data_IF_966490881743
#
_entry.id   IF_966490881743
#
_cell.length_a   1.000
_cell.length_b   1.000
_cell.length_c   1.000
_cell.angle_alpha   90.00
_cell.angle_beta   90.00
_cell.angle_gamma   90.00
#
_symmetry.space_group_name_H-M   'P 1'
#
loop_
_entity.id
_entity.type
_entity.pdbx_description
1 polymer ?
#
# COMPACT_ATOMS: atom_id res chain seq x y z
N UNK A 1 -21.92 -2.17 -14.15
CA UNK A 1 -21.37 -3.38 -13.04
C UNK A 1 -22.56 -3.14 -12.03
N UNK A 2 -23.00 -4.28 -11.58
CA UNK A 2 -23.90 -4.16 -10.46
C UNK A 2 -23.38 -4.94 -9.30
N UNK A 3 -23.29 -4.76 -8.20
CA UNK A 3 -22.97 -5.32 -6.56
C UNK A 3 -23.70 -6.76 -6.15
N UNK A 4 -23.08 -7.37 -5.83
CA UNK A 4 -23.46 -8.67 -5.64
C UNK A 4 -24.50 -8.85 -4.34
N UNK A 5 -24.08 -8.03 -3.67
CA UNK A 5 -24.66 -7.83 -2.12
C UNK A 5 -25.69 -6.71 -2.10
N UNK A 6 -25.08 -5.59 -2.69
CA UNK A 6 -26.52 -4.43 -2.42
C UNK A 6 -27.00 -3.81 -3.61
N UNK A 7 -26.66 -4.61 -4.87
CA UNK A 7 -27.85 -3.88 -6.49
C UNK A 7 -27.14 -2.83 -6.56
N UNK A 8 -26.42 -2.24 -6.32
CA UNK A 8 -26.02 -0.66 -6.88
C UNK A 8 -25.19 -0.93 -7.60
N UNK A 9 -24.74 0.25 -8.72
CA UNK A 9 -24.24 -0.14 -10.18
C UNK A 9 -22.63 0.86 -10.36
N UNK A 10 -22.07 0.37 -9.40
CA UNK A 10 -20.78 1.16 -8.93
C UNK A 10 -19.71 -0.35 -8.36
N UNK A 11 -19.98 -1.20 -8.95
CA UNK A 11 -19.27 -1.78 -8.85
C UNK A 11 -17.90 -2.35 -9.67
N UNK A 12 -16.46 -2.33 -8.82
CA UNK A 12 -15.70 -1.92 -9.85
C UNK A 12 -14.50 -3.30 -9.07
N UNK A 13 -14.63 -4.13 -8.19
CA UNK A 13 -13.71 -4.91 -7.42
C UNK A 13 -14.86 -6.24 -8.09
N UNK A 14 -14.06 -7.07 -8.72
CA UNK A 14 -13.91 -8.75 -9.00
C UNK A 14 -12.98 -9.78 -7.65
N UNK A 15 -13.62 -10.32 -7.19
CA UNK A 15 -12.47 -11.45 -6.77
C UNK A 15 -12.43 -12.54 -7.15
N UNK A 16 -11.35 -12.89 -7.19
CA UNK A 16 -11.03 -14.24 -8.34
C UNK A 16 -10.91 -15.61 -7.63
N UNK A 17 -10.94 -15.42 -6.34
CA UNK A 17 -11.06 -16.59 -5.49
C UNK A 17 -12.26 -16.70 -5.05
N UNK A 18 -13.26 -16.28 -4.53
CA UNK A 18 -14.25 -16.24 -4.43
C UNK A 18 -15.20 -17.05 -5.63
N UNK A 19 -16.21 -18.13 -5.09
CA UNK A 19 -16.65 -18.82 -6.46
C UNK A 19 -17.79 -17.96 -7.16
N UNK A 20 -17.41 -18.39 -8.83
CA UNK A 20 -17.71 -17.58 -10.06
C UNK A 20 -17.52 -15.99 -9.94
N UNK A 21 -16.54 -15.45 -9.15
CA UNK A 21 -15.43 -14.27 -9.38
C UNK A 21 -16.56 -13.33 -9.55
N UNK A 22 -17.18 -12.85 -8.38
CA UNK A 22 -17.80 -11.84 -8.00
C UNK A 22 -17.67 -10.56 -7.60
N UNK A 23 -18.53 -9.52 -8.50
CA UNK A 23 -18.05 -8.27 -8.82
C UNK A 23 -18.69 -7.71 -7.09
N UNK A 24 -18.11 -6.74 -6.98
CA UNK A 24 -18.79 -5.66 -5.50
C UNK A 24 -18.00 -4.51 -6.00
N UNK A 25 -18.92 -3.26 -5.06
CA UNK A 25 -18.67 -2.16 -5.08
C UNK A 25 -17.52 -2.36 -3.46
N UNK A 26 -16.83 -0.87 -3.54
CA UNK A 26 -15.60 -1.30 -2.69
C UNK A 26 -16.27 -1.04 -1.16
N UNK A 27 -17.05 -0.61 -1.00
CA UNK A 27 -17.75 -1.01 1.06
C UNK A 27 -18.17 -2.26 1.05
N UNK A 28 -18.94 -3.05 0.09
CA UNK A 28 -18.70 -4.77 -0.31
C UNK A 28 -17.76 -5.42 0.01
N UNK A 29 -16.74 -5.00 -1.17
CA UNK A 29 -15.95 -5.69 -1.37
C UNK A 29 -14.64 -5.55 0.08
N UNK A 30 -14.82 -4.66 0.52
CA UNK A 30 -13.95 -4.85 2.20
C UNK A 30 -14.85 -5.16 3.07
N UNK A 31 -15.56 -5.20 3.11
CA UNK A 31 -16.57 -5.91 4.37
C UNK A 31 -16.65 -7.62 3.96
N UNK A 32 -17.42 -8.29 2.85
CA UNK A 32 -17.10 -9.51 2.22
C UNK A 32 -16.05 -10.69 2.82
N UNK A 33 -14.51 -9.57 2.23
CA UNK A 33 -13.55 -9.91 2.55
C UNK A 33 -12.55 -9.58 3.81
N UNK A 34 -13.12 -9.20 4.79
CA UNK A 34 -12.35 -8.54 6.08
C UNK A 34 -11.83 -9.91 6.68
N UNK A 35 -12.56 -10.82 6.55
CA UNK A 35 -11.50 -12.05 7.13
C UNK A 35 -11.25 -13.31 6.15
N UNK A 36 -11.35 -12.81 4.84
CA UNK A 36 -10.58 -13.18 3.59
C UNK A 36 -9.72 -12.60 3.02
N UNK A 37 -8.20 -12.31 4.11
CA UNK A 37 -7.73 -10.82 3.04
C UNK A 37 -6.50 -10.88 2.63
N UNK A 38 -6.58 -12.67 2.23
CA UNK A 38 -5.19 -13.39 1.40
C UNK A 38 -5.80 -13.15 -0.38
N UNK A 39 -7.37 -13.54 -0.14
CA UNK A 39 -7.79 -12.94 -1.57
C UNK A 39 -7.12 -12.38 -2.71
N UNK A 40 -7.49 -12.29 -3.77
CA UNK A 40 -7.10 -11.64 -5.02
C UNK A 40 -7.86 -11.37 -5.36
N UNK A 41 -7.98 -9.28 -5.72
CA UNK A 41 -8.77 -8.68 -5.83
C UNK A 41 -8.33 -8.37 -7.51
N UNK A 42 -9.18 -7.90 -8.48
CA UNK A 42 -9.15 -7.17 -9.31
C UNK A 42 -9.98 -5.78 -9.50
N UNK A 43 -9.68 -4.89 -10.63
CA UNK A 43 -10.01 -3.15 -10.55
C UNK A 43 -10.39 -3.15 -11.70
N UNK A 44 -11.38 -2.79 -11.88
CA UNK A 44 -12.06 -2.47 -13.35
C UNK A 44 -11.33 -0.84 -13.72
N UNK A 45 -10.98 -0.89 -14.70
CA UNK A 45 -10.06 0.69 -15.16
C UNK A 45 -10.82 0.92 -16.46
N UNK A 46 -11.80 0.34 -16.92
CA UNK A 46 -12.97 0.76 -17.80
C UNK A 46 -12.99 0.08 -18.91
N UNK A 47 -12.05 -0.47 -19.26
CA UNK A 47 -11.71 -1.65 -20.70
C UNK A 47 -11.29 -2.79 -20.10
N UNK A 48 -10.30 -2.62 -19.17
CA UNK A 48 -9.85 -4.27 -18.64
C UNK A 48 -9.85 -4.58 -16.93
N UNK A 49 -9.42 -5.66 -16.33
CA UNK A 49 -9.80 -5.47 -15.18
C UNK A 49 -7.76 -6.12 -14.71
N UNK A 50 -7.38 -4.87 -13.80
CA UNK A 50 -6.04 -5.38 -13.27
C UNK A 50 -5.74 -5.80 -11.91
N UNK A 51 -5.03 -6.62 -11.63
CA UNK A 51 -4.49 -6.79 -10.33
C UNK A 51 -4.80 -5.40 -9.47
N UNK A 52 -5.46 -6.17 -8.76
CA UNK A 52 -5.20 -4.96 -6.99
C UNK A 52 -5.33 -5.40 -6.05
N UNK A 53 -4.96 -4.51 -4.97
CA UNK A 53 -5.13 -5.63 -3.88
C UNK A 53 -6.01 -4.94 -2.83
N UNK A 54 -6.52 -6.03 -1.85
CA UNK A 54 -8.08 -5.81 -1.18
C UNK A 54 -7.51 -4.38 0.24
N UNK A 55 -6.58 -4.10 0.42
CA UNK A 55 -6.14 -2.73 1.05
C UNK A 55 -6.50 -1.92 0.38
N UNK A 56 -6.61 -1.63 -1.25
CA UNK A 56 -7.01 -0.61 -2.13
C UNK A 56 -8.70 -0.07 -1.76
N UNK A 57 -9.51 -1.09 -1.53
CA UNK A 57 -11.02 -0.62 -0.73
C UNK A 57 -11.37 -0.40 0.69
N UNK A 58 -9.59 -0.31 1.47
CA UNK A 58 -9.64 0.40 2.06
C UNK A 58 -10.07 -0.59 3.71
N UNK A 59 -9.42 -1.60 3.18
CA UNK A 59 -9.66 -3.07 4.28
C UNK A 59 -7.91 -2.53 5.30
N UNK A 60 -8.46 -2.38 6.57
CA UNK A 60 -7.48 -2.67 7.45
C UNK A 60 -7.72 -4.26 8.20
N UNK A 61 -6.07 -4.91 8.26
CA UNK A 61 -6.00 -5.79 9.01
C UNK A 61 -5.42 -5.36 10.35
N UNK A 62 -6.29 -5.82 11.54
CA UNK A 62 -5.97 -6.00 12.87
C UNK A 62 -5.66 -6.97 12.92
N UNK A 63 -4.46 -7.38 13.56
CA UNK A 63 -3.55 -8.71 13.94
C UNK A 63 -3.81 -8.81 15.10
N UNK A 64 -4.83 -8.63 16.19
CA UNK A 64 -4.99 -8.37 17.47
C UNK A 64 -6.70 -8.61 17.66
N UNK A 65 -7.20 -9.08 18.61
CA UNK A 65 -8.63 -8.75 18.87
C UNK A 65 -9.36 -9.40 18.05
N UNK A 66 -9.27 -10.66 17.24
CA UNK A 66 -9.86 -11.02 16.45
C UNK A 66 -10.12 -10.77 15.01
N UNK A 67 -9.65 -9.57 15.02
CA UNK A 67 -9.78 -9.23 14.23
C UNK A 67 -10.42 -7.58 13.84
N UNK A 68 -10.80 -7.33 15.42
CA UNK A 68 -11.33 -5.90 15.52
C UNK A 68 -10.11 -5.13 16.32
N UNK A 69 -10.54 -3.42 15.60
CA UNK A 69 -9.73 -2.92 16.29
C UNK A 69 -9.09 -2.58 17.34
N UNK A 70 -7.77 -2.41 17.94
CA UNK A 70 -7.71 -2.25 19.04
C UNK A 70 -8.12 -1.12 19.79
N UNK A 71 -8.58 -1.50 20.69
CA UNK A 71 -9.51 0.13 21.53
C UNK A 71 -7.99 1.43 22.02
N UNK A 72 -6.90 1.01 21.60
CA UNK A 72 -6.23 1.99 21.76
C UNK A 72 -5.12 2.71 20.69
N UNK A 73 -6.14 2.05 19.20
CA UNK A 73 -5.71 2.25 18.01
C UNK A 73 -6.17 4.01 17.55
N UNK A 74 -7.07 3.99 17.99
CA UNK A 74 -6.98 5.49 17.64
C UNK A 74 -6.43 6.52 18.05
N UNK A 75 -6.27 6.52 19.56
CA UNK A 75 -5.20 7.22 20.01
C UNK A 75 -3.68 7.43 19.40
N UNK A 76 -3.54 6.10 18.92
CA UNK A 76 -2.26 6.39 17.83
C UNK A 76 -2.25 7.01 16.70
N UNK A 77 -3.24 6.93 15.61
CA UNK A 77 -2.93 7.79 14.70
C UNK A 77 -3.47 9.57 14.83
N UNK A 78 -3.95 10.01 16.08
CA UNK A 78 -3.68 11.28 15.89
C UNK A 78 -1.93 11.71 15.90
N UNK A 79 -1.24 11.28 16.81
CA UNK A 79 -0.30 11.09 16.86
C UNK A 79 1.06 10.92 15.71
N UNK A 80 0.65 9.99 15.25
CA UNK A 80 1.25 9.74 14.18
C UNK A 80 1.57 10.76 13.11
N UNK A 81 0.22 11.54 12.76
CA UNK A 81 -0.50 12.49 12.02
C UNK A 81 0.27 13.63 12.68
N UNK A 82 0.43 13.86 13.65
CA UNK A 82 1.55 14.98 14.42
C UNK A 82 2.57 14.87 14.40
N UNK A 83 3.10 13.94 14.48
CA UNK A 83 4.93 13.18 14.11
C UNK A 83 5.17 13.33 12.43
N UNK A 84 4.03 13.65 12.26
CA UNK A 84 4.65 13.42 10.06
C UNK A 84 4.44 14.91 9.86
N UNK A 85 4.12 15.81 10.60
CA UNK A 85 3.44 17.58 10.32
C UNK A 85 5.23 17.90 11.08
N UNK A 86 5.31 17.21 12.15
CA UNK A 86 6.30 18.20 12.75
C UNK A 86 7.76 17.59 11.66
N UNK A 87 7.66 16.71 11.28
CA UNK A 87 8.70 16.00 10.71
C UNK A 87 9.05 17.24 8.73
N UNK A 88 7.91 17.98 8.69
CA UNK A 88 7.37 18.71 7.70
C UNK A 88 8.50 20.32 8.23
N UNK A 89 7.82 19.94 9.34
CA UNK A 89 8.43 21.65 10.22
C UNK A 89 9.54 21.74 10.29
N UNK A 90 10.71 20.52 10.48
CA UNK A 90 11.59 20.64 10.53
C UNK A 90 12.45 20.83 9.27
N UNK A 91 11.73 20.35 8.45
CA UNK A 91 12.32 20.61 6.90
C UNK A 91 12.71 21.64 6.27
N UNK A 92 11.10 22.29 6.80
CA UNK A 92 11.10 24.06 6.18
C UNK A 92 11.99 24.87 7.08
N UNK A 93 12.45 24.90 8.60
CA UNK A 93 13.24 25.49 9.25
C UNK A 93 14.49 25.42 8.28
N UNK A 94 14.91 24.29 7.75
CA UNK A 94 16.47 24.47 7.04
C UNK A 94 15.60 24.61 5.90
N UNK A 95 16.21 26.42 5.69
CA UNK A 95 15.86 26.77 3.84
C UNK A 95 16.63 26.19 2.93
N UNK A 96 16.81 25.89 1.36
CA UNK A 96 17.25 26.06 0.75
C UNK A 96 18.83 25.63 0.91
N UNK A 97 19.84 24.67 1.34
CA UNK A 97 20.90 24.41 1.13
C UNK A 97 21.18 24.17 -0.45
N UNK A 98 21.90 25.37 -1.05
CA UNK A 98 22.68 25.81 -2.22
C UNK A 98 23.40 24.72 -2.45
N UNK A 99 23.27 23.59 -2.98
CA UNK A 99 24.66 23.06 -3.17
C UNK A 99 25.65 23.90 -3.75
N UNK A 100 27.16 24.32 -2.80
CA UNK A 100 27.99 24.83 -3.61
C UNK A 100 28.55 23.40 -4.08
N UNK A 101 28.36 23.00 -4.99
CA UNK A 101 29.28 22.01 -5.90
C UNK A 101 30.49 21.82 -5.72
N UNK A 102 31.67 21.12 -5.11
CA UNK A 102 32.80 20.99 -5.22
C UNK A 102 33.41 20.28 -6.23
N UNK A 103 33.80 21.24 -7.72
CA UNK A 103 33.91 20.67 -8.62
C UNK A 103 35.37 19.43 -8.17
N UNK A 104 34.95 18.11 -8.71
CA UNK A 104 36.28 17.29 -8.98
C UNK A 104 36.45 16.42 -7.57
N UNK A 105 36.07 15.43 -7.19
CA UNK A 105 36.90 13.87 -7.11
C UNK A 105 36.41 13.07 -8.32
N UNK A 106 37.25 12.27 -9.09
CA UNK A 106 37.31 11.40 -9.35
C UNK A 106 37.41 9.98 -8.52
N UNK A 107 36.56 9.44 -8.64
CA UNK A 107 36.70 7.84 -7.50
C UNK A 107 37.42 7.46 -8.63
N UNK A 108 38.97 6.42 -7.56
CA UNK A 108 39.02 5.21 -8.13
C UNK A 108 38.46 4.24 -8.47
N UNK A 109 38.44 3.77 -9.34
CA UNK A 109 37.95 1.95 -9.75
C UNK A 109 39.07 1.42 -9.08
N UNK A 110 38.51 0.42 -7.99
CA UNK A 110 39.66 -0.70 -7.15
C UNK A 110 39.69 -1.75 -8.23
N UNK A 111 41.27 -2.11 -8.50
CA UNK A 111 41.44 -3.30 -9.28
C UNK A 111 40.51 -4.75 -9.49
N UNK A 112 40.32 -5.10 -10.47
CA UNK A 112 39.93 -6.24 -10.43
C UNK A 112 40.66 -7.74 -9.66
N UNK A 113 39.85 -7.90 -8.67
CA UNK A 113 40.38 -9.61 -7.64
C UNK A 113 40.03 -10.45 -8.59
N UNK A 114 40.85 -10.70 -9.01
CA UNK A 114 40.78 -12.54 -9.56
C UNK A 114 40.19 -13.72 -8.45
N UNK A 115 38.86 -13.64 -8.98
CA UNK A 115 38.40 -15.06 -8.71
C UNK A 115 39.33 -16.38 -9.24
N UNK A 116 39.80 -16.79 -7.84
CA UNK A 116 40.62 -18.16 -7.97
C UNK A 116 39.99 -19.56 -8.09
N UNK A 117 39.76 -20.27 -9.04
CA UNK A 117 38.59 -21.04 -9.38
C UNK A 117 39.65 -22.23 -9.80
N UNK A 118 40.16 -22.87 -8.36
CA UNK A 118 40.86 -24.00 -8.50
C UNK A 118 39.53 -25.30 -8.11
N UNK A 119 39.92 -26.45 -9.11
CA UNK A 119 38.80 -27.74 -9.40
C UNK A 119 39.11 -28.68 -8.34
#
# INVERSE_FOLDING_TARGET
MVCVDCGKMASKFRCLDCALQPVYCCTCCCQTHRRLHTHQVQYWKGHYFHTAGLWETGLVLNLGHNGSPCPNFAEFKEQENDRQDASFEAAEVAGPAVPTSPVGQTWAVPAHIPIDLDI
#
